data_IF_040327539375
#
_entry.id   IF_040327539375
#
_cell.length_a   1.000
_cell.length_b   1.000
_cell.length_c   1.000
_cell.angle_alpha   90.00
_cell.angle_beta   90.00
_cell.angle_gamma   90.00
#
_symmetry.space_group_name_H-M   'P 1'
#
loop_
_entity.id
_entity.type
_entity.pdbx_description
1 polymer ?
#
# COMPACT_ATOMS: atom_id res chain seq x y z
N UNK A 1 14.92 -10.85 4.89
CA UNK A 1 14.18 -10.56 6.31
C UNK A 1 12.72 -11.15 7.14
N UNK A 2 13.11 -11.52 8.41
CA UNK A 2 12.04 -12.29 9.15
C UNK A 2 10.61 -11.96 9.87
N UNK A 3 10.15 -10.84 8.97
CA UNK A 3 8.84 -10.31 9.22
C UNK A 3 7.33 -11.20 8.75
N UNK A 4 7.63 -11.94 7.33
CA UNK A 4 6.81 -13.00 7.12
C UNK A 4 6.80 -14.02 8.37
N UNK A 5 7.48 -14.48 8.62
CA UNK A 5 7.64 -15.83 9.73
C UNK A 5 6.57 -15.03 10.86
N UNK A 6 7.63 -14.10 11.88
CA UNK A 6 6.88 -13.38 12.94
C UNK A 6 5.34 -12.49 13.10
N UNK A 7 4.88 -12.18 11.53
CA UNK A 7 3.59 -12.12 11.01
C UNK A 7 2.27 -13.24 11.12
N UNK A 8 2.63 -14.27 10.72
CA UNK A 8 2.38 -15.58 10.73
C UNK A 8 2.44 -16.00 12.57
N UNK A 9 3.07 -15.98 13.09
CA UNK A 9 3.00 -15.97 14.38
C UNK A 9 2.05 -15.38 15.60
N UNK A 10 1.83 -14.03 15.22
CA UNK A 10 1.23 -13.02 15.74
C UNK A 10 -0.40 -13.00 15.14
N UNK A 11 -0.70 -14.04 13.78
CA UNK A 11 -1.88 -13.78 13.70
C UNK A 11 -3.15 -14.16 14.59
N UNK A 12 -4.03 -13.74 14.56
CA UNK A 12 -5.28 -14.57 15.40
C UNK A 12 -6.12 -15.27 14.45
N UNK A 13 -5.83 -16.81 14.86
CA UNK A 13 -5.92 -18.10 14.17
C UNK A 13 -7.85 -17.34 13.57
N UNK A 14 -8.21 -16.83 14.19
CA UNK A 14 -10.18 -16.71 13.63
C UNK A 14 -10.20 -15.61 12.64
N UNK A 15 -9.35 -15.39 12.79
CA UNK A 15 -8.92 -13.72 11.40
C UNK A 15 -8.39 -14.22 10.13
N UNK A 16 -7.29 -15.26 10.14
CA UNK A 16 -5.73 -15.33 9.05
C UNK A 16 -6.35 -15.23 7.39
N UNK A 17 -7.58 -15.23 7.49
CA UNK A 17 -8.43 -14.74 5.98
C UNK A 17 -8.12 -13.72 5.73
N UNK A 18 -8.42 -12.64 6.53
CA UNK A 18 -8.68 -11.32 6.49
C UNK A 18 -7.59 -10.21 6.30
N UNK A 19 -6.42 -11.10 6.66
CA UNK A 19 -5.05 -10.49 7.21
C UNK A 19 -4.86 -10.44 5.48
N UNK A 20 -3.39 -9.43 5.36
CA UNK A 20 -2.48 -9.80 3.86
C UNK A 20 -2.21 -10.83 3.70
N UNK A 21 -2.12 -11.27 1.94
CA UNK A 21 -1.57 -12.40 1.61
C UNK A 21 -0.17 -12.02 1.16
N UNK A 22 0.71 -12.02 2.06
CA UNK A 22 1.97 -11.31 1.73
C UNK A 22 3.27 -11.73 1.01
N UNK A 23 2.30 -13.25 0.87
CA UNK A 23 3.23 -14.36 -0.08
C UNK A 23 2.91 -13.94 -1.73
N UNK A 24 1.84 -14.00 -1.40
CA UNK A 24 1.14 -13.66 -2.88
C UNK A 24 1.90 -12.39 -3.53
N UNK A 25 1.87 -11.37 -2.29
CA UNK A 25 2.23 -9.80 -3.12
C UNK A 25 3.71 -10.05 -3.45
N UNK A 26 4.60 -10.88 -2.46
CA UNK A 26 5.81 -11.20 -2.74
C UNK A 26 6.18 -11.93 -4.26
N UNK A 27 5.36 -12.52 -4.19
CA UNK A 27 5.64 -13.63 -5.45
C UNK A 27 5.60 -12.73 -6.93
N UNK A 28 4.40 -11.86 -6.71
CA UNK A 28 4.36 -10.87 -8.11
C UNK A 28 5.72 -10.20 -8.05
N UNK A 29 6.20 -9.46 -6.99
CA UNK A 29 7.36 -8.91 -6.73
C UNK A 29 8.47 -9.29 -7.51
N UNK A 30 8.79 -10.28 -7.35
CA UNK A 30 10.22 -11.59 -7.37
C UNK A 30 9.57 -11.50 -9.39
N UNK A 31 8.49 -11.55 -10.26
CA UNK A 31 7.90 -11.86 -11.07
C UNK A 31 8.14 -10.59 -11.88
N UNK A 32 7.96 -9.23 -11.63
CA UNK A 32 8.44 -8.12 -12.29
C UNK A 32 10.27 -7.94 -12.29
N UNK A 33 10.56 -8.34 -10.69
CA UNK A 33 12.23 -8.05 -10.69
C UNK A 33 12.89 -9.10 -11.49
N UNK A 34 12.30 -10.48 -11.99
CA UNK A 34 12.42 -11.80 -12.97
C UNK A 34 12.67 -10.84 -14.13
N UNK A 35 11.44 -10.24 -15.36
CA UNK A 35 11.16 -9.70 -15.97
C UNK A 35 12.15 -8.92 -16.32
N UNK A 36 12.48 -7.88 -15.18
CA UNK A 36 13.45 -6.42 -15.75
C UNK A 36 14.62 -6.97 -15.85
N UNK A 37 15.29 -8.37 -14.89
CA UNK A 37 16.41 -8.95 -15.36
C UNK A 37 16.68 -9.25 -17.03
N UNK A 38 15.58 -10.00 -17.43
CA UNK A 38 15.44 -10.11 -18.81
C UNK A 38 14.93 -9.69 -19.87
N UNK A 39 14.63 -8.70 -19.21
CA UNK A 39 14.57 -7.61 -20.48
C UNK A 39 15.50 -6.70 -20.91
N UNK A 40 16.50 -6.64 -20.17
CA UNK A 40 18.16 -6.00 -19.60
C UNK A 40 18.91 -5.84 -21.08
N UNK A 41 18.88 -5.40 -21.88
CA UNK A 41 20.32 -5.68 -22.73
C UNK A 41 21.10 -5.88 -22.43
N UNK A 42 21.79 -7.12 -23.43
CA UNK A 42 23.06 -7.30 -22.77
C UNK A 42 24.40 -6.14 -22.94
N UNK A 43 25.04 -6.24 -21.73
CA UNK A 43 26.28 -5.72 -21.89
C UNK A 43 27.41 -5.84 -23.11
N UNK A 44 26.82 -5.03 -23.86
CA UNK A 44 28.03 -5.06 -24.73
C UNK A 44 29.75 -4.76 -24.24
N UNK A 45 30.39 -5.75 -24.45
CA UNK A 45 31.56 -5.26 -24.06
C UNK A 45 32.63 -4.69 -25.35
N UNK A 46 32.93 -3.24 -25.25
CA UNK A 46 34.03 -2.43 -25.48
C UNK A 46 33.57 -1.08 -25.41
N UNK A 47 34.54 -0.43 -25.09
CA UNK A 47 34.83 0.79 -25.89
C UNK A 47 35.07 1.99 -25.33
N UNK A 48 34.68 2.80 -24.08
CA UNK A 48 35.43 4.78 -23.47
C UNK A 48 33.78 5.31 -23.66
N UNK A 49 33.57 5.80 -22.70
CA UNK A 49 33.35 7.02 -22.03
C UNK A 49 31.87 7.35 -23.02
N UNK A 50 30.87 7.20 -21.81
CA UNK A 50 29.59 7.78 -21.19
C UNK A 50 29.52 7.44 -20.19
N UNK A 51 30.08 8.56 -19.32
CA UNK A 51 29.47 8.72 -17.66
C UNK A 51 28.15 9.28 -17.16
N UNK A 52 27.32 8.29 -17.67
CA UNK A 52 26.00 8.80 -17.84
C UNK A 52 25.60 7.50 -16.21
N UNK A 53 25.93 8.20 -15.03
CA UNK A 53 25.21 8.10 -13.86
C UNK A 53 24.47 6.58 -13.47
N UNK A 54 25.55 5.94 -13.25
CA UNK A 54 25.55 4.73 -12.70
C UNK A 54 24.31 3.85 -11.39
N UNK A 55 23.58 4.52 -11.19
CA UNK A 55 22.42 4.35 -10.32
C UNK A 55 21.13 4.45 -10.72
N UNK A 56 20.56 4.42 -11.85
CA UNK A 56 19.01 4.28 -12.21
C UNK A 56 18.79 3.01 -11.89
N UNK A 57 18.01 2.77 -10.30
CA UNK A 57 17.14 1.42 -10.04
C UNK A 57 16.60 2.74 -8.72
N UNK A 58 15.52 3.00 -9.42
CA UNK A 58 14.61 3.91 -8.43
C UNK A 58 14.77 5.48 -8.41
N UNK A 59 14.91 5.70 -9.56
CA UNK A 59 15.09 7.34 -9.79
C UNK A 59 13.77 8.07 -9.60
N UNK A 60 13.25 8.03 -8.56
CA UNK A 60 12.21 8.70 -7.84
C UNK A 60 11.85 8.97 -6.78
N UNK A 61 12.15 8.24 -5.73
CA UNK A 61 11.75 7.64 -4.23
C UNK A 61 12.76 8.48 -3.26
N UNK A 62 13.90 9.13 -4.10
CA UNK A 62 15.30 9.71 -3.14
C UNK A 62 15.76 10.86 -3.56
N UNK A 63 14.97 11.91 -4.40
CA UNK A 63 15.33 13.18 -4.90
C UNK A 63 15.24 14.18 -3.69
N UNK A 64 15.60 14.22 -2.64
CA UNK A 64 15.98 15.18 -1.66
C UNK A 64 17.76 15.45 -1.61
N UNK A 65 17.83 16.71 -2.10
CA UNK A 65 18.83 17.79 -2.08
C UNK A 65 18.87 18.83 -2.65
N UNK A 66 18.78 20.17 -1.33
CA UNK A 66 19.20 21.39 -2.30
C UNK A 66 19.64 21.79 -3.06
N UNK A 67 19.09 22.86 -3.54
CA UNK A 67 19.85 24.24 -4.14
C UNK A 67 18.71 25.60 -4.36
N UNK A 68 19.40 26.28 -3.36
CA UNK A 68 19.11 27.89 -3.04
C UNK A 68 18.58 28.43 -4.19
N UNK A 69 17.82 29.29 -3.97
CA UNK A 69 17.44 30.71 -4.97
C UNK A 69 16.56 30.70 -6.34
N UNK A 70 15.54 30.68 -6.24
CA UNK A 70 14.51 31.78 -6.56
C UNK A 70 14.10 32.55 -8.18
N UNK A 71 12.88 32.72 -8.21
CA UNK A 71 11.48 32.26 -8.15
C UNK A 71 11.12 32.50 -9.41
N UNK A 72 10.07 31.62 -9.97
CA UNK A 72 9.16 31.65 -10.95
C UNK A 72 8.04 30.78 -10.99
N UNK A 73 6.78 31.09 -10.91
CA UNK A 73 5.55 30.43 -10.62
C UNK A 73 5.20 29.17 -12.32
N UNK A 74 4.52 28.26 -11.60
CA UNK A 74 3.86 27.13 -12.20
C UNK A 74 4.68 26.46 -13.02
N UNK A 75 5.48 25.33 -12.68
CA UNK A 75 4.88 24.02 -13.42
C UNK A 75 5.11 23.16 -12.36
N UNK A 76 3.76 22.35 -12.33
CA UNK A 76 3.51 21.23 -11.13
C UNK A 76 4.44 19.92 -11.93
N UNK A 77 5.07 19.73 -10.83
CA UNK A 77 6.21 18.63 -10.92
C UNK A 77 5.57 17.33 -11.17
N UNK A 78 5.46 17.00 -12.99
CA UNK A 78 4.61 16.29 -13.57
C UNK A 78 5.19 14.87 -13.27
N UNK A 79 6.71 14.65 -12.89
CA UNK A 79 7.39 13.84 -13.32
C UNK A 79 8.03 13.58 -11.96
N UNK A 80 7.08 13.55 -10.86
CA UNK A 80 7.60 13.78 -9.48
C UNK A 80 6.44 12.17 -8.51
N UNK A 81 5.54 12.57 -9.05
CA UNK A 81 4.04 11.48 -8.80
C UNK A 81 3.99 10.15 -9.63
N UNK A 82 4.45 9.24 -10.13
CA UNK A 82 4.68 8.05 -10.73
C UNK A 82 3.23 7.11 -10.16
N UNK A 83 3.07 7.02 -8.49
CA UNK A 83 2.31 6.55 -8.14
C UNK A 83 1.33 7.89 -7.34
N UNK A 84 0.07 7.38 -8.02
CA UNK A 84 -0.61 8.65 -6.98
C UNK A 84 -1.66 7.49 -6.07
N UNK A 85 -1.99 7.74 -4.88
CA UNK A 85 -2.66 6.97 -4.02
C UNK A 85 -3.80 7.50 -4.24
N UNK A 86 -5.10 7.18 -4.32
CA UNK A 86 -6.72 7.69 -4.20
C UNK A 86 -7.41 7.07 -2.99
N UNK A 87 -8.30 7.79 -2.40
CA UNK A 87 -9.54 7.48 -2.06
C UNK A 87 -10.69 7.46 -2.52
N UNK A 88 -11.44 6.36 -2.57
CA UNK A 88 -12.49 6.39 -3.62
C UNK A 88 -13.86 6.35 -2.62
N UNK A 89 -14.97 6.70 -2.77
CA UNK A 89 -15.85 6.59 -1.57
C UNK A 89 -17.19 5.81 -2.41
N UNK A 90 -16.92 4.35 -2.30
CA UNK A 90 -18.45 3.94 -2.83
C UNK A 90 -19.55 3.71 -1.65
N UNK A 91 -20.43 4.65 -2.06
CA UNK A 91 -21.37 4.20 -0.79
C UNK A 91 -21.03 4.40 0.63
N UNK A 92 -20.64 5.02 0.75
CA UNK A 92 -20.06 5.45 2.26
C UNK A 92 -19.31 4.74 2.66
N UNK A 93 -18.18 3.37 1.65
CA UNK A 93 -17.55 2.73 2.54
C UNK A 93 -16.57 3.45 1.70
N UNK A 94 -15.15 3.95 2.56
CA UNK A 94 -13.69 4.23 2.00
C UNK A 94 -13.03 3.04 1.14
N UNK A 95 -12.48 2.99 -0.17
CA UNK A 95 -11.31 2.14 -0.22
C UNK A 95 -10.48 2.99 -0.96
N UNK A 96 -9.17 1.96 -1.23
CA UNK A 96 -8.53 2.94 -1.46
C UNK A 96 -8.25 2.71 -2.83
N UNK A 97 -7.17 2.90 -3.73
CA UNK A 97 -7.11 2.70 -5.33
C UNK A 97 -5.50 3.39 -5.89
N UNK A 98 -4.67 2.71 -6.16
CA UNK A 98 -3.36 2.68 -6.81
C UNK A 98 -3.08 3.54 -8.28
N UNK A 99 -3.14 4.70 -8.56
CA UNK A 99 -3.09 5.05 -10.19
C UNK A 99 -1.79 4.99 -10.74
N UNK A 100 -1.36 3.84 -11.32
CA UNK A 100 0.11 4.20 -11.78
C UNK A 100 0.25 4.29 -13.33
N UNK A 101 1.43 5.97 -13.08
CA UNK A 101 1.43 6.52 -14.39
C UNK A 101 2.39 6.04 -15.17
N UNK A 102 3.41 5.61 -14.62
CA UNK A 102 4.10 4.54 -15.87
C UNK A 102 3.62 3.27 -16.80
N UNK A 103 2.28 2.97 -16.47
CA UNK A 103 1.71 1.79 -17.25
C UNK A 103 2.07 1.17 -18.97
N UNK A 104 2.43 2.84 -19.14
CA UNK A 104 2.51 2.61 -20.83
C UNK A 104 4.06 2.59 -20.87
N UNK A 105 5.27 2.38 -19.84
CA UNK A 105 6.45 2.35 -20.66
C UNK A 105 6.49 0.48 -20.39
N UNK A 106 7.50 -0.40 -21.24
CA UNK A 106 7.80 -1.10 -21.19
C UNK A 106 8.11 -2.24 -19.39
N UNK A 107 7.38 -3.17 -19.54
CA UNK A 107 7.29 -4.20 -18.75
C UNK A 107 5.91 -2.87 -17.55
N UNK A 108 5.65 -1.99 -17.69
CA UNK A 108 4.82 -1.35 -16.65
C UNK A 108 3.68 -2.18 -16.30
N UNK A 109 2.73 -2.62 -17.17
CA UNK A 109 1.81 -3.95 -16.83
C UNK A 109 2.19 -4.31 -16.03
N UNK A 110 3.11 -5.29 -15.64
CA UNK A 110 3.36 -6.13 -14.52
C UNK A 110 3.07 -5.59 -12.78
N UNK A 111 3.73 -4.21 -12.42
CA UNK A 111 3.60 -3.06 -11.41
C UNK A 111 2.14 -2.61 -11.67
N UNK A 112 1.41 -2.52 -13.07
CA UNK A 112 0.05 -2.19 -12.27
C UNK A 112 -1.07 -3.39 -12.03
N UNK A 113 -0.81 -4.59 -12.73
CA UNK A 113 -1.16 -5.99 -12.12
C UNK A 113 -0.90 -5.80 -10.67
N UNK A 114 0.29 -5.83 -10.43
CA UNK A 114 0.65 -5.66 -8.51
C UNK A 114 0.60 -4.31 -7.54
N UNK A 115 -0.21 -3.20 -8.30
CA UNK A 115 -1.04 -2.42 -7.76
C UNK A 115 -2.22 -2.74 -7.07
N UNK A 116 -3.42 -3.34 -8.08
CA UNK A 116 -4.22 -3.85 -8.36
C UNK A 116 -4.29 -4.44 -6.74
N UNK A 117 -3.27 -5.47 -7.19
CA UNK A 117 -3.64 -6.91 -6.17
C UNK A 117 -3.11 -6.11 -4.68
N UNK A 118 -2.25 -5.23 -4.74
CA UNK A 118 -1.51 -4.28 -3.39
C UNK A 118 -3.01 -3.98 -2.63
N UNK A 119 -4.24 -3.24 -3.58
CA UNK A 119 -5.66 -2.34 -3.30
C UNK A 119 -5.99 -3.31 -2.92
N UNK A 120 -6.56 -4.55 -3.54
CA UNK A 120 -7.53 -5.53 -3.04
C UNK A 120 -6.98 -6.54 -1.50
N UNK A 121 -5.96 -6.22 -1.62
CA UNK A 121 -5.63 -7.08 -0.40
C UNK A 121 -5.86 -5.56 0.95
N UNK A 122 -4.58 -4.68 0.46
CA UNK A 122 -5.38 -3.58 1.29
C UNK A 122 -6.79 -3.15 1.98
N UNK A 123 -7.65 -2.65 0.66
CA UNK A 123 -8.87 -3.19 0.76
C UNK A 123 -9.71 -4.39 1.84
N UNK A 124 -9.34 -5.41 1.40
CA UNK A 124 -10.02 -6.48 2.66
C UNK A 124 -9.45 -6.31 3.99
N UNK A 125 -8.61 -6.04 4.62
CA UNK A 125 -8.25 -5.22 5.71
C UNK A 125 -8.76 -4.74 6.31
N UNK A 126 -8.75 -3.21 5.44
CA UNK A 126 -9.54 -2.18 6.07
C UNK A 126 -11.41 -2.36 6.14
N UNK A 127 -11.55 -3.10 5.46
CA UNK A 127 -13.17 -3.51 5.43
C UNK A 127 -13.47 -4.37 6.72
N UNK A 128 -12.36 -5.07 6.93
CA UNK A 128 -12.79 -6.08 8.08
C UNK A 128 -12.60 -5.54 9.79
N UNK A 129 -11.46 -4.41 9.21
CA UNK A 129 -10.73 -4.03 10.59
C UNK A 129 -12.33 -2.98 11.24
N UNK A 130 -13.28 -2.14 10.09
CA UNK A 130 -13.99 -1.15 10.02
C UNK A 130 -15.52 -1.84 10.74
N UNK A 131 -15.89 -3.71 10.27
CA UNK A 131 -16.36 -4.08 10.99
C UNK A 131 -16.17 -4.90 11.98
N UNK A 132 -15.13 -4.90 12.40
CA UNK A 132 -14.46 -5.10 13.93
C UNK A 132 -14.85 -4.31 14.83
N UNK A 133 -14.54 -3.06 14.62
CA UNK A 133 -14.69 -1.52 15.17
C UNK A 133 -16.20 -1.11 15.23
N UNK A 134 -17.06 -1.83 14.28
CA UNK A 134 -18.55 -1.36 14.34
C UNK A 134 -19.03 -2.24 15.58
N UNK A 135 -19.14 -3.82 15.33
CA UNK A 135 -18.91 -4.61 16.30
C UNK A 135 -18.93 -4.48 17.76
N UNK A 136 -17.55 -4.22 18.13
CA UNK A 136 -17.10 -3.72 19.54
C UNK A 136 -17.66 -2.82 20.23
N UNK A 137 -17.99 -1.29 19.43
CA UNK A 137 -18.94 -0.14 19.33
C UNK A 137 -20.28 -0.75 19.97
N UNK A 138 -21.01 -1.55 19.11
CA UNK A 138 -22.11 -1.63 19.32
C UNK A 138 -22.17 -2.54 20.92
N UNK A 139 -21.33 -3.58 21.28
CA UNK A 139 -21.40 -4.49 22.29
C UNK A 139 -21.47 -3.26 23.22
N UNK A 140 -20.28 -2.25 23.24
CA UNK A 140 -19.26 -1.25 24.02
C UNK A 140 -21.27 -0.65 24.87
N UNK A 141 -21.96 -0.33 23.38
CA UNK A 141 -23.12 0.36 23.42
C UNK A 141 -24.44 -0.41 24.45
N UNK A 142 -24.42 -1.47 24.24
CA UNK A 142 -25.41 -2.47 25.24
C UNK A 142 -25.04 -3.00 26.57
N UNK A 143 -23.81 -3.29 26.65
CA UNK A 143 -23.09 -3.00 28.00
C UNK A 143 -23.12 -1.67 29.07
N UNK A 144 -23.15 -0.82 28.35
CA UNK A 144 -23.61 0.95 28.88
C UNK A 144 -25.04 0.73 29.22
N UNK A 145 -26.01 0.64 28.21
CA UNK A 145 -27.35 0.23 28.36
C UNK A 145 -28.16 -0.35 30.01
N UNK A 146 -27.11 -1.59 29.48
CA UNK A 146 -27.38 -2.85 30.88
C UNK A 146 -26.69 -2.09 32.06
N UNK A 147 -25.61 -1.66 32.37
CA UNK A 147 -25.26 -1.26 33.22
C UNK A 147 -25.84 0.11 34.16
N UNK A 148 -26.69 1.14 33.19
CA UNK A 148 -27.34 1.87 33.40
C UNK A 148 -28.74 2.00 33.87
N UNK A 149 -29.37 0.49 33.61
CA UNK A 149 -30.36 -0.20 33.92
C UNK A 149 -30.47 -0.85 35.00
N UNK A 150 -29.03 -1.49 35.43
CA UNK A 150 -28.77 -1.97 36.50
C UNK A 150 -29.10 -1.08 37.57
N UNK A 151 -28.04 -0.06 37.32
CA UNK A 151 -28.16 1.32 38.70
C UNK A 151 -29.33 1.91 38.97
N UNK A 152 -29.92 1.95 38.18
CA UNK A 152 -31.81 2.30 38.11
C UNK A 152 -32.46 1.66 39.07
N UNK A 153 -32.32 0.47 38.73
CA UNK A 153 -33.17 -0.57 39.95
C UNK A 153 -32.54 -0.35 41.26
N UNK A 154 -30.90 -0.38 41.12
CA UNK A 154 -30.70 -0.42 42.82
C UNK A 154 -30.83 1.04 43.27
N UNK A 155 -31.04 2.22 42.70
CA UNK A 155 -31.31 3.07 43.56
C UNK A 155 -32.64 3.17 43.67
N UNK A 156 -33.81 2.07 43.59
CA UNK A 156 -35.43 2.40 43.53
C UNK A 156 -35.75 1.62 44.92
N UNK A 157 -34.81 1.14 45.60
CA UNK A 157 -35.60 0.24 46.69
C UNK A 157 -34.24 1.11 47.69
#
# INVERSE_FOLDING_TARGET
MKFGKEFTAQMVPEWQEAYTDCNQLKSLLKEIQRFKQRTKPPATPAGLKRMLTLYRAFSGLTQRYNQSTSPSLASDDIESQAILVNSVNHGGSQSYQTTFRMSSDEGGEYELVYFRRLDDEFNKVNKFYEAKVEEVMKEAAMLNKHERLQRRTKNRV
#
